data_IF_291666586477
#
_entry.id   IF_291666586477
#
_cell.length_a   1.000
_cell.length_b   1.000
_cell.length_c   1.000
_cell.angle_alpha   90.00
_cell.angle_beta   90.00
_cell.angle_gamma   90.00
#
_symmetry.space_group_name_H-M   'P 1'
#
loop_
_entity.id
_entity.type
_entity.pdbx_description
1 polymer ?
#
# COMPACT_ATOMS: atom_id res chain seq x y z
N UNK A 1 9.16 -23.90 11.35
CA UNK A 1 9.37 -23.49 10.11
C UNK A 1 9.44 -21.88 10.58
N UNK A 2 11.18 -21.12 9.41
CA UNK A 2 11.37 -19.95 9.62
C UNK A 2 10.63 -19.22 9.21
N UNK A 3 10.49 -17.96 9.74
CA UNK A 3 9.63 -16.79 8.84
C UNK A 3 10.72 -16.00 8.33
N UNK A 4 10.82 -15.10 7.62
CA UNK A 4 11.35 -13.81 7.00
C UNK A 4 11.22 -12.68 7.64
N UNK A 5 11.90 -11.83 8.48
CA UNK A 5 11.44 -10.66 9.24
C UNK A 5 12.30 -9.67 8.00
N UNK A 6 11.91 -8.55 7.83
CA UNK A 6 12.47 -7.21 6.74
C UNK A 6 11.87 -5.76 7.77
N UNK A 7 12.51 -5.19 8.06
CA UNK A 7 12.58 -3.85 8.53
C UNK A 7 13.16 -2.65 7.46
N UNK A 8 11.95 -2.07 6.98
CA UNK A 8 12.01 -0.98 6.13
C UNK A 8 11.73 0.31 6.03
N UNK A 9 12.50 1.57 5.44
CA UNK A 9 11.97 2.83 5.46
C UNK A 9 12.10 3.41 4.38
N UNK A 10 11.22 4.44 4.14
CA UNK A 10 10.86 5.05 2.93
C UNK A 10 10.71 6.33 3.75
N UNK A 11 10.84 7.66 3.16
CA UNK A 11 10.27 8.98 3.08
C UNK A 11 9.43 8.82 2.78
N UNK A 12 8.52 9.89 3.16
CA UNK A 12 6.76 9.83 2.56
C UNK A 12 7.00 11.20 1.88
N UNK A 13 6.01 11.59 1.10
CA UNK A 13 5.89 12.72 -0.01
C UNK A 13 4.52 13.19 0.13
N UNK A 14 4.24 14.17 -0.33
CA UNK A 14 3.02 14.85 -0.94
C UNK A 14 3.42 14.87 -2.86
N UNK A 15 2.19 14.91 -3.59
CA UNK A 15 2.36 15.87 -4.43
C UNK A 15 1.00 16.60 -4.47
N UNK A 16 1.88 17.96 -5.08
CA UNK A 16 1.18 19.31 -4.79
C UNK A 16 0.42 19.57 -6.27
N UNK A 17 -0.53 20.60 -6.61
CA UNK A 17 -0.87 20.36 -7.31
C UNK A 17 -0.70 20.70 -8.91
N UNK A 18 0.60 21.19 -8.92
CA UNK A 18 1.43 21.11 -10.39
C UNK A 18 2.23 19.51 -10.37
N UNK A 19 1.99 18.74 -9.99
CA UNK A 19 2.12 17.20 -9.95
C UNK A 19 3.42 17.05 -9.44
N UNK A 20 4.30 18.34 -8.68
CA UNK A 20 5.95 17.90 -7.75
C UNK A 20 5.54 16.81 -6.96
N UNK A 21 6.38 16.69 -6.23
CA UNK A 21 6.86 15.69 -5.01
C UNK A 21 7.69 16.16 -3.73
N UNK A 22 7.09 16.52 -2.74
CA UNK A 22 7.94 16.62 -1.56
C UNK A 22 7.98 15.84 -0.32
N UNK A 23 9.19 15.77 -0.07
CA UNK A 23 9.16 14.83 1.26
C UNK A 23 8.47 15.47 2.05
N UNK A 24 8.03 14.76 3.06
CA UNK A 24 7.05 15.39 3.96
C UNK A 24 7.28 14.30 5.51
N UNK A 25 8.17 13.06 5.37
CA UNK A 25 8.35 12.62 6.62
C UNK A 25 8.43 11.12 6.60
N UNK A 26 8.53 10.28 7.07
CA UNK A 26 9.25 8.90 7.22
C UNK A 26 7.74 8.20 7.68
N UNK A 27 8.41 6.73 6.91
CA UNK A 27 7.64 5.55 7.57
C UNK A 27 8.58 4.37 7.83
N UNK A 28 8.31 4.00 8.66
CA UNK A 28 9.31 2.55 8.75
C UNK A 28 8.28 1.20 9.10
N UNK A 29 8.71 0.12 8.28
CA UNK A 29 7.30 -0.93 8.49
C UNK A 29 8.36 -2.62 8.56
N UNK A 30 8.11 -3.05 9.53
CA UNK A 30 8.19 -4.60 9.66
C UNK A 30 7.56 -5.53 8.84
N UNK A 31 8.05 -6.31 8.78
CA UNK A 31 7.66 -6.97 7.25
C UNK A 31 7.91 -8.59 8.20
N UNK A 32 6.83 -9.30 8.43
CA UNK A 32 7.14 -10.81 8.74
C UNK A 32 5.95 -11.79 7.61
N UNK A 33 7.18 -12.68 6.64
CA UNK A 33 6.45 -12.94 6.13
C UNK A 33 6.38 -14.88 6.65
N UNK A 34 5.64 -15.55 6.45
CA UNK A 34 5.66 -16.83 7.05
C UNK A 34 4.51 -17.69 6.22
N UNK A 35 4.45 -19.05 6.34
CA UNK A 35 3.59 -20.05 5.88
C UNK A 35 2.12 -19.32 6.33
N UNK A 36 1.97 -19.29 7.27
CA UNK A 36 0.56 -18.75 7.46
C UNK A 36 0.06 -17.54 7.24
N UNK A 37 0.96 -16.79 6.42
CA UNK A 37 0.51 -15.70 5.66
C UNK A 37 1.59 -14.44 6.05
N UNK A 38 1.39 -12.82 5.75
CA UNK A 38 2.02 -12.16 5.51
C UNK A 38 1.34 -11.35 6.58
N UNK A 39 2.61 -10.17 7.72
CA UNK A 39 1.73 -9.21 8.04
C UNK A 39 2.98 -8.03 7.96
N UNK A 40 2.38 -7.21 7.69
CA UNK A 40 3.26 -5.75 7.79
C UNK A 40 2.60 -5.05 8.84
N UNK A 41 3.36 -4.33 9.53
CA UNK A 41 3.15 -3.17 10.03
C UNK A 41 4.02 -1.69 10.33
N UNK A 42 3.58 -0.42 9.97
CA UNK A 42 4.01 0.12 9.87
C UNK A 42 3.66 1.93 10.58
N UNK A 43 4.66 2.54 10.99
CA UNK A 43 4.13 3.78 10.73
C UNK A 43 4.56 4.82 10.16
N UNK A 44 3.76 5.83 10.30
CA UNK A 44 4.17 6.79 9.73
C UNK A 44 4.22 7.95 9.97
N UNK A 45 4.75 8.87 9.94
CA UNK A 45 4.94 10.37 10.63
C UNK A 45 5.33 11.57 9.42
N UNK A 46 4.44 12.46 9.11
CA UNK A 46 4.36 12.80 7.98
C UNK A 46 3.16 14.41 8.40
N UNK A 47 3.96 15.18 7.17
CA UNK A 47 3.48 16.64 7.28
C UNK A 47 4.12 17.80 7.39
N UNK A 48 3.43 18.84 7.25
CA UNK A 48 3.90 19.92 8.22
C UNK A 48 2.83 20.61 8.89
N UNK A 49 3.43 21.31 10.24
CA UNK A 49 2.19 22.78 10.52
C UNK A 49 0.74 21.90 11.02
N UNK A 50 -0.27 22.29 10.28
CA UNK A 50 -1.11 21.49 10.52
C UNK A 50 -2.05 20.72 10.06
N UNK A 51 -1.29 20.50 8.91
CA UNK A 51 -1.37 19.39 7.83
C UNK A 51 -0.73 17.85 8.77
N UNK A 52 0.14 18.23 9.52
CA UNK A 52 1.07 17.25 10.34
C UNK A 52 0.24 15.90 10.66
N UNK A 53 0.41 14.66 10.71
CA UNK A 53 0.29 13.51 11.13
C UNK A 53 1.29 12.63 11.54
N UNK A 54 0.42 11.70 12.50
CA UNK A 54 0.95 10.26 12.33
C UNK A 54 -0.13 9.21 12.63
N UNK A 55 0.67 7.97 11.92
CA UNK A 55 -0.73 7.12 11.71
C UNK A 55 0.09 5.61 12.25
N UNK A 56 -0.59 4.39 12.55
CA UNK A 56 -0.08 3.44 12.80
C UNK A 56 -1.26 2.54 12.09
N UNK A 57 -0.44 1.54 11.20
CA UNK A 57 -1.17 0.45 10.46
C UNK A 57 -0.59 -0.87 10.35
N UNK A 58 -1.62 -1.97 10.76
CA UNK A 58 -1.18 -3.27 10.23
C UNK A 58 -2.29 -3.69 9.22
N UNK A 59 -1.17 -4.67 7.93
CA UNK A 59 -1.90 -5.25 6.92
C UNK A 59 -1.85 -6.58 7.10
N UNK A 60 -2.74 -7.57 6.85
CA UNK A 60 -2.71 -8.99 6.58
C UNK A 60 -3.00 -9.22 5.31
N UNK A 61 -1.81 -9.79 4.78
CA UNK A 61 -1.88 -10.48 3.21
C UNK A 61 -1.80 -12.52 3.31
N UNK A 62 -2.66 -12.99 2.73
CA UNK A 62 -2.91 -14.76 3.10
C UNK A 62 -1.42 -14.79 2.27
N UNK A 63 -1.06 -16.34 2.77
CA UNK A 63 -0.11 -17.12 2.25
C UNK A 63 0.87 -16.53 0.95
N UNK A 64 -0.51 -16.72 0.18
CA UNK A 64 -0.24 -16.74 -1.56
C UNK A 64 -0.43 -15.70 -2.01
N UNK A 65 -0.18 -14.19 -1.39
CA UNK A 65 -0.71 -12.86 -1.86
C UNK A 65 -1.58 -13.15 -2.57
N UNK A 66 -2.65 -13.82 -2.71
CA UNK A 66 -4.18 -13.77 -3.31
C UNK A 66 -5.02 -12.77 -2.95
N UNK A 67 -5.37 -12.45 -1.92
CA UNK A 67 -5.44 -11.01 -1.40
C UNK A 67 -4.82 -10.60 0.10
N UNK A 68 -5.50 -9.07 0.36
CA UNK A 68 -5.36 -8.85 1.53
C UNK A 68 -6.33 -9.04 2.11
N UNK A 69 -5.97 -9.49 3.59
CA UNK A 69 -7.19 -10.08 4.86
C UNK A 69 -7.73 -8.72 5.39
N UNK A 70 -6.80 -8.25 5.81
CA UNK A 70 -7.50 -6.76 6.60
C UNK A 70 -6.59 -5.61 6.77
N UNK A 71 -6.98 -4.80 6.65
CA UNK A 71 -6.48 -3.15 7.09
C UNK A 71 -6.57 -3.00 8.31
N UNK A 72 -6.08 -2.42 9.45
CA UNK A 72 -6.15 -1.79 10.62
C UNK A 72 -5.34 -0.40 10.58
N UNK A 73 -5.90 0.67 11.08
CA UNK A 73 -5.41 1.87 10.74
C UNK A 73 -5.35 2.78 11.98
N UNK A 74 -4.69 3.46 12.60
CA UNK A 74 -5.19 4.50 13.62
C UNK A 74 -4.56 5.81 13.17
N UNK A 75 -4.71 6.87 13.06
CA UNK A 75 -4.25 7.80 13.45
C UNK A 75 -4.16 8.46 15.03
N UNK A 76 -2.72 8.79 15.17
CA UNK A 76 -2.54 8.84 16.26
C UNK A 76 -3.80 10.29 17.06
N UNK A 77 -4.03 10.28 18.04
CA UNK A 77 -5.10 11.12 18.69
C UNK A 77 -6.19 11.46 17.51
N UNK A 78 -6.55 10.23 17.08
CA UNK A 78 -7.83 10.58 15.84
C UNK A 78 -8.34 8.93 15.51
N UNK A 79 -9.65 9.60 14.50
CA UNK A 79 -10.14 7.80 13.71
C UNK A 79 -9.34 7.11 14.26
N UNK A 80 -9.75 5.72 13.65
CA UNK A 80 -9.31 4.38 13.56
C UNK A 80 -10.13 3.61 11.93
N UNK A 81 -9.67 3.10 11.07
CA UNK A 81 -10.28 2.33 10.07
C UNK A 81 -9.66 1.24 9.94
N UNK A 82 -11.07 0.39 10.05
CA UNK A 82 -10.59 -1.11 10.20
C UNK A 82 -11.35 -1.76 8.44
N UNK A 83 -10.70 -2.46 8.03
CA UNK A 83 -11.41 -3.28 6.70
C UNK A 83 -10.81 -4.57 6.80
N UNK A 84 -12.05 -5.46 6.57
CA UNK A 84 -11.14 -7.23 6.63
C UNK A 84 -12.10 -7.73 5.56
N UNK A 85 -11.63 -8.62 4.85
CA UNK A 85 -11.50 -9.03 3.69
C UNK A 85 -11.89 -10.77 4.03
N UNK A 86 -12.72 -11.56 3.52
CA UNK A 86 -13.51 -12.94 3.73
C UNK A 86 -12.51 -13.77 3.17
N UNK A 87 -11.56 -13.56 2.15
CA UNK A 87 -10.77 -14.44 1.14
C UNK A 87 -11.66 -14.97 -0.15
N UNK A 88 -12.74 -14.31 -0.09
CA UNK A 88 -13.69 -15.04 -1.35
C UNK A 88 -14.53 -13.48 -1.81
N UNK A 89 -13.98 -12.22 -1.71
CA UNK A 89 -14.22 -10.98 -2.18
C UNK A 89 -15.27 -10.09 -1.20
N UNK A 90 -15.48 -10.43 -0.05
CA UNK A 90 -16.44 -10.18 0.46
C UNK A 90 -15.63 -8.86 1.36
N UNK A 91 -15.79 -7.57 1.60
CA UNK A 91 -15.41 -6.52 2.72
C UNK A 91 -16.38 -6.26 3.63
N UNK A 92 -15.85 -5.89 4.97
CA UNK A 92 -16.49 -5.13 6.31
C UNK A 92 -15.73 -4.75 7.03
N UNK A 93 -16.48 -3.43 7.74
CA UNK A 93 -15.75 -2.69 8.37
C UNK A 93 -15.42 -2.74 9.66
N UNK A 94 -14.88 -2.44 10.63
CA UNK A 94 -14.69 -2.93 11.97
C UNK A 94 -15.69 -3.28 12.38
N UNK A 95 -17.01 -2.88 12.50
CA UNK A 95 -17.78 -3.44 13.37
C UNK A 95 -18.55 -4.56 12.50
N UNK A 96 -18.64 -5.24 11.49
CA UNK A 96 -18.38 -6.09 10.79
C UNK A 96 -19.80 -5.79 9.80
N UNK A 97 -19.85 -4.56 9.58
CA UNK A 97 -20.77 -4.27 8.28
C UNK A 97 -19.98 -4.26 6.92
N UNK A 98 -20.97 -5.00 5.70
CA UNK A 98 -20.54 -5.63 5.01
C UNK A 98 -20.38 -4.17 4.21
N UNK A 99 -18.83 -3.63 3.51
CA UNK A 99 -18.82 -2.69 2.41
C UNK A 99 -19.04 -3.67 0.80
N UNK A 100 -19.93 -3.21 0.46
CA UNK A 100 -20.71 -3.91 -0.79
C UNK A 100 -19.86 -3.04 -2.15
N UNK A 101 -19.28 -1.53 -1.89
CA UNK A 101 -19.04 -1.27 -2.82
C UNK A 101 -17.11 -1.51 -3.11
N UNK A 102 -16.68 -2.40 -2.32
CA UNK A 102 -15.42 -2.75 -2.65
C UNK A 102 -15.74 -4.56 -2.83
N UNK A 103 -16.85 -5.04 -3.12
CA UNK A 103 -16.87 -6.31 -3.91
C UNK A 103 -16.68 -6.87 -4.58
N UNK A 104 -15.92 -8.12 -4.36
CA UNK A 104 -14.52 -8.63 -5.35
C UNK A 104 -13.40 -8.16 -5.20
N UNK A 105 -12.80 -6.83 -4.91
CA UNK A 105 -11.53 -6.29 -4.68
C UNK A 105 -10.76 -7.68 -3.74
N UNK A 106 -9.46 -7.52 -4.22
CA UNK A 106 -8.60 -8.31 -4.02
C UNK A 106 -7.48 -7.49 -2.98
N UNK A 107 -7.30 -6.61 -3.56
CA UNK A 107 -5.80 -5.37 -3.21
C UNK A 107 -6.24 -4.29 -2.42
N UNK A 108 -5.35 -3.87 -1.51
CA UNK A 108 -5.64 -2.67 -0.10
C UNK A 108 -4.22 -1.90 -0.74
N UNK A 109 -4.30 -0.94 -0.77
CA UNK A 109 -3.37 0.46 -0.78
C UNK A 109 -3.57 1.24 0.11
N UNK A 110 -2.04 1.81 0.91
CA UNK A 110 -2.45 2.89 2.11
C UNK A 110 -1.83 3.81 0.75
N UNK A 111 -2.35 5.24 0.92
CA UNK A 111 -1.59 5.95 0.11
C UNK A 111 -0.43 6.73 0.77
N UNK A 112 0.66 6.81 0.32
CA UNK A 112 1.94 7.47 0.61
C UNK A 112 3.09 6.10 0.97
N UNK A 113 2.11 5.20 1.54
CA UNK A 113 3.16 3.57 1.40
C UNK A 113 3.13 2.87 0.52
N UNK A 114 4.35 2.26 0.01
CA UNK A 114 4.39 2.05 -1.01
C UNK A 114 4.37 0.31 -0.60
N UNK A 115 4.19 -0.07 0.31
CA UNK A 115 4.04 -1.65 1.06
C UNK A 115 3.18 -2.69 0.24
N UNK A 116 1.82 -1.58 0.14
CA UNK A 116 0.62 -2.02 -0.79
C UNK A 116 1.33 -2.98 -1.82
N UNK A 117 2.09 -1.99 -2.99
CA UNK A 117 2.26 -2.07 -4.29
C UNK A 117 3.24 -3.67 -3.83
N UNK A 118 4.00 -4.30 -2.92
CA UNK A 118 4.82 -5.63 -3.20
C UNK A 118 3.22 -6.28 -2.88
N UNK A 119 2.47 -6.66 -2.31
CA UNK A 119 1.37 -7.36 -2.00
C UNK A 119 0.38 -7.86 -3.63
N UNK A 120 0.55 -6.30 -4.14
CA UNK A 120 0.24 -6.21 -5.63
C UNK A 120 1.15 -7.09 -6.84
N UNK A 121 2.15 -6.58 -6.61
CA UNK A 121 3.08 -7.09 -7.65
C UNK A 121 3.19 -8.59 -7.24
N UNK A 122 3.38 -9.14 -6.34
CA UNK A 122 3.77 -10.62 -5.77
C UNK A 122 2.56 -11.52 -6.17
N UNK A 123 0.77 -10.89 -5.74
CA UNK A 123 -0.01 -11.79 -6.50
C UNK A 123 -0.11 -11.57 -8.01
N UNK A 124 0.47 -10.50 -8.69
CA UNK A 124 0.30 -10.31 -10.24
C UNK A 124 1.17 -10.90 -10.66
N UNK A 125 2.38 -11.53 -10.13
CA UNK A 125 3.46 -13.05 -10.54
C UNK A 125 4.23 -12.04 -12.06
N UNK A 126 3.93 -12.75 -12.57
CA UNK A 126 4.51 -12.30 -14.63
C UNK A 126 3.71 -11.45 -15.40
N UNK A 127 2.29 -10.91 -14.19
CA UNK A 127 1.73 -10.37 -15.62
C UNK A 127 1.96 -9.09 -14.46
N UNK A 128 2.44 -8.94 -13.62
CA UNK A 128 3.18 -7.41 -13.08
C UNK A 128 3.91 -6.96 -14.35
N UNK A 129 4.78 -7.55 -15.16
CA UNK A 129 5.47 -7.24 -16.17
C UNK A 129 4.92 -6.70 -17.30
N UNK A 130 3.83 -6.79 -17.65
CA UNK A 130 3.05 -6.05 -18.75
C UNK A 130 2.13 -4.85 -18.30
N UNK A 131 1.52 -4.18 -19.50
CA UNK A 131 0.74 -3.15 -19.27
C UNK A 131 -0.78 -3.92 -18.77
N UNK A 132 -1.22 -3.31 -17.44
CA UNK A 132 -2.60 -3.41 -16.98
C UNK A 132 -3.32 -2.80 -15.91
N UNK A 133 -4.53 -3.01 -15.76
CA UNK A 133 -5.31 -1.61 -14.85
C UNK A 133 -5.73 -2.89 -13.31
N UNK A 134 -5.46 -2.93 -12.54
CA UNK A 134 -6.43 -3.85 -11.09
C UNK A 134 -7.21 -2.45 -10.53
N UNK A 135 -8.88 -3.13 -9.85
CA UNK A 135 -9.41 -2.46 -9.49
C UNK A 135 -8.93 -2.49 -7.74
N UNK A 136 -8.70 -1.50 -6.50
CA UNK A 136 -7.83 -1.67 -5.61
C UNK A 136 -8.79 -0.92 -4.34
N UNK A 137 -9.07 -1.03 -3.25
CA UNK A 137 -9.04 -0.47 -2.16
C UNK A 137 -8.10 0.59 -1.90
N UNK A 138 -8.30 1.80 -1.67
CA UNK A 138 -7.18 2.54 -1.38
C UNK A 138 -7.75 3.66 -0.44
N UNK A 139 -6.99 3.74 0.54
CA UNK A 139 -7.20 3.98 1.91
C UNK A 139 -6.43 5.11 1.97
N UNK A 140 -6.74 6.61 1.94
CA UNK A 140 -5.66 8.21 2.30
C UNK A 140 -5.41 8.45 3.40
N UNK A 141 -4.19 9.05 3.66
CA UNK A 141 -3.55 9.92 4.73
C UNK A 141 -3.40 11.10 5.04
N UNK A 142 -3.68 11.87 5.92
CA UNK A 142 -4.50 11.46 6.82
C UNK A 142 -6.42 11.51 7.03
N UNK A 143 -6.80 11.17 5.86
CA UNK A 143 -8.59 11.44 5.83
C UNK A 143 -9.19 10.38 6.35
N UNK A 144 -8.34 8.73 6.11
CA UNK A 144 -8.35 7.68 6.55
C UNK A 144 -9.82 7.38 5.48
N UNK A 145 -9.93 8.18 4.61
CA UNK A 145 -10.86 7.87 3.57
C UNK A 145 -10.88 6.94 2.39
N UNK A 146 -11.19 5.44 2.70
CA UNK A 146 -11.40 4.20 1.82
C UNK A 146 -12.02 4.72 0.72
N UNK A 147 -11.68 4.27 -0.59
CA UNK A 147 -12.41 4.26 -1.59
C UNK A 147 -11.70 3.28 -2.87
N UNK A 148 -12.85 2.78 -3.81
CA UNK A 148 -12.24 2.07 -4.34
C UNK A 148 -11.25 2.39 -5.93
N UNK A 149 -10.19 2.32 -6.09
CA UNK A 149 -9.51 2.97 -7.67
C UNK A 149 -8.75 2.43 -8.23
N UNK A 150 -8.94 2.69 -9.41
CA UNK A 150 -7.84 1.55 -10.62
C UNK A 150 -6.26 1.92 -10.26
N UNK A 151 -5.66 0.75 -9.70
CA UNK A 151 -4.47 1.14 -10.16
C UNK A 151 -3.67 0.37 -11.99
N UNK A 152 -2.53 1.26 -12.33
CA UNK A 152 -2.42 0.79 -13.40
C UNK A 152 -1.00 0.78 -13.51
N UNK A 153 -0.25 -0.24 -13.98
CA UNK A 153 0.61 -0.79 -14.32
C UNK A 153 1.44 -0.71 -15.41
N UNK A 154 2.49 0.01 -15.41
CA UNK A 154 2.91 0.03 -17.11
C UNK A 154 5.00 -0.12 -16.63
N UNK A 155 5.07 -1.14 -17.11
CA UNK A 155 6.65 -1.51 -17.61
C UNK A 155 7.46 -0.32 -18.18
N UNK A 156 8.72 0.35 -17.23
CA UNK A 156 9.25 1.17 -17.79
C UNK A 156 10.73 0.22 -18.74
N UNK A 157 11.25 1.25 -19.17
CA UNK A 157 12.86 0.65 -19.70
C UNK A 157 13.92 0.25 -18.38
N UNK A 158 13.95 -0.82 -18.40
CA UNK A 158 15.52 -1.11 -16.70
C UNK A 158 14.32 -2.79 -16.31
N UNK A 159 14.89 -3.61 -15.99
CA UNK A 159 14.27 -4.72 -15.39
C UNK A 159 13.65 -3.98 -13.87
N UNK A 160 12.43 -4.79 -13.58
CA UNK A 160 11.93 -3.92 -12.44
C UNK A 160 11.67 -2.30 -12.07
N UNK A 161 11.10 -1.80 -13.27
CA UNK A 161 10.69 -0.59 -13.09
C UNK A 161 9.60 -0.50 -13.71
N UNK A 162 8.47 0.16 -13.06
CA UNK A 162 6.98 -0.03 -13.75
C UNK A 162 6.83 1.20 -13.05
N UNK A 163 5.94 1.93 -13.92
CA UNK A 163 5.35 3.37 -13.73
C UNK A 163 3.83 2.78 -13.22
N UNK A 164 3.32 3.22 -12.20
CA UNK A 164 2.50 2.83 -11.37
C UNK A 164 1.39 4.17 -11.19
N UNK A 165 0.34 4.16 -11.73
CA UNK A 165 -1.17 5.31 -12.02
C UNK A 165 -2.11 4.62 -10.54
N UNK A 166 -2.34 5.59 -9.75
CA UNK A 166 -3.17 5.43 -9.07
C UNK A 166 -4.27 6.47 -8.46
N UNK A 167 -5.78 6.67 -9.11
CA UNK A 167 -6.41 7.59 -9.43
C UNK A 167 -5.67 8.42 -10.91
N UNK A 168 -5.09 9.78 -10.55
CA UNK A 168 -4.85 10.58 -11.61
C UNK A 168 -3.17 10.65 -11.55
N UNK A 169 -2.39 10.39 -10.36
CA UNK A 169 -1.59 10.56 -10.34
C UNK A 169 -0.15 9.14 -10.25
N UNK A 170 0.81 9.32 -11.44
CA UNK A 170 1.76 8.97 -11.37
C UNK A 170 3.08 8.23 -11.04
N UNK A 171 3.47 6.88 -10.62
CA UNK A 171 4.83 7.46 -10.33
C UNK A 171 5.90 6.15 -10.80
N UNK A 172 7.04 6.60 -10.36
CA UNK A 172 7.65 5.55 -11.49
C UNK A 172 8.29 4.79 -10.23
N UNK A 173 8.31 3.56 -10.32
CA UNK A 173 8.73 2.79 -8.68
C UNK A 173 9.41 1.76 -9.62
N UNK A 174 10.53 1.54 -8.85
CA UNK A 174 12.06 0.59 -8.71
C UNK A 174 11.54 -0.57 -7.45
N UNK A 175 11.69 -1.70 -7.98
CA UNK A 175 11.60 -3.30 -6.90
C UNK A 175 13.00 -3.66 -7.15
N UNK A 176 12.79 -4.39 -5.99
CA UNK A 176 14.10 -5.31 -5.31
C UNK A 176 13.33 -6.64 -6.33
N UNK A 177 14.30 -8.05 -6.23
CA UNK A 177 13.97 -9.12 -6.80
C UNK A 177 13.05 -9.75 -5.79
N UNK A 178 12.80 -9.15 -4.65
CA UNK A 178 11.55 -9.74 -4.01
C UNK A 178 9.90 -9.16 -4.39
N UNK A 179 10.01 -8.14 -5.19
CA UNK A 179 8.94 -7.55 -5.43
C UNK A 179 8.82 -5.79 -4.87
N UNK A 180 9.85 -5.81 -3.97
CA UNK A 180 9.41 -5.04 -2.61
C UNK A 180 9.76 -3.28 -3.34
N UNK A 181 9.19 -2.80 -3.21
CA UNK A 181 9.40 -1.02 -4.14
C UNK A 181 10.81 -0.77 -3.08
N UNK A 182 11.87 -0.51 -3.97
CA UNK A 182 13.03 0.24 -3.39
C UNK A 182 12.94 2.07 -3.61
N UNK A 183 12.53 2.32 -4.69
CA UNK A 183 12.30 3.73 -4.84
C UNK A 183 10.41 3.89 -5.53
N UNK A 184 9.95 5.26 -5.04
CA UNK A 184 8.68 5.43 -5.34
C UNK A 184 8.77 6.68 -5.44
N UNK A 185 8.32 7.25 -6.70
CA UNK A 185 8.19 8.32 -7.24
C UNK A 185 10.32 8.88 -6.69
N UNK A 186 10.00 10.57 -6.97
CA UNK A 186 11.32 11.20 -7.38
C UNK A 186 11.73 11.06 -5.96
N UNK A 187 10.92 11.13 -5.06
CA UNK A 187 11.39 11.57 -3.56
C UNK A 187 11.07 10.88 -2.75
N UNK A 188 10.70 9.76 -2.71
CA UNK A 188 10.81 7.81 -1.82
C UNK A 188 11.88 7.13 -2.35
N UNK A 189 12.80 6.96 -1.24
CA UNK A 189 13.47 5.75 -1.33
C UNK A 189 13.50 4.74 -0.13
N UNK A 190 14.17 3.53 -0.61
CA UNK A 190 14.25 3.12 0.97
C UNK A 190 15.56 3.38 1.17
N UNK A 191 15.73 3.36 2.71
CA UNK A 191 16.53 4.16 3.10
C UNK A 191 17.19 3.11 4.57
#
# INVERSE_FOLDING_TARGET
>A
MSATHRSLRWRTFRVDGDGRTETIGLEHVEVKIAESGVTAEGVSVAGDGETAFAARWRMTVDPEWACVRSLHLTRLGGATLALRHDGYGGWSDGEGKPRKDFAGLTDCLVENSPFGLTALVARLGKKAAKAQSVEAVVVGLPSLEAAKRTVALKPLDGAKKIAVTIGETTFDVDFDDTGTPTRFGETIALV
#
